data_IF_069327663535
#
_entry.id   IF_069327663535
#
_cell.length_a   1.000
_cell.length_b   1.000
_cell.length_c   1.000
_cell.angle_alpha   90.00
_cell.angle_beta   90.00
_cell.angle_gamma   90.00
#
_symmetry.space_group_name_H-M   'P 1'
#
loop_
_entity.id
_entity.type
_entity.pdbx_description
1 polymer ?
#
# COMPACT_ATOMS: atom_id res chain seq x y z
N UNK A 1 3.79 -47.82 2.27
CA UNK A 1 4.01 -46.07 1.81
C UNK A 1 4.60 -45.20 2.43
N UNK A 2 5.90 -44.66 1.98
CA UNK A 2 6.96 -43.99 2.61
C UNK A 2 6.47 -42.51 2.17
N UNK A 3 5.72 -42.09 3.72
CA UNK A 3 5.28 -40.74 3.49
C UNK A 3 6.57 -39.43 3.85
N UNK A 4 7.03 -39.19 2.64
CA UNK A 4 8.40 -37.62 2.84
C UNK A 4 7.84 -37.11 3.20
N UNK A 5 8.37 -37.02 4.93
CA UNK A 5 7.92 -35.69 5.37
C UNK A 5 9.20 -34.68 5.03
N UNK A 6 8.70 -33.83 4.11
CA UNK A 6 9.28 -32.50 4.44
C UNK A 6 8.96 -31.08 5.18
N UNK A 7 9.78 -31.11 6.69
CA UNK A 7 9.68 -30.52 7.25
C UNK A 7 10.29 -28.96 6.22
N UNK A 8 9.25 -28.32 6.01
CA UNK A 8 9.33 -27.08 5.31
C UNK A 8 9.64 -25.51 6.45
N UNK A 9 10.59 -25.48 6.86
CA UNK A 9 11.15 -24.61 7.94
C UNK A 9 10.55 -23.45 7.67
N UNK A 10 9.20 -23.01 8.15
CA UNK A 10 8.62 -21.83 8.02
C UNK A 10 9.17 -20.71 9.47
N UNK A 11 10.62 -19.81 9.08
CA UNK A 11 10.46 -18.90 9.68
C UNK A 11 10.28 -17.49 9.40
N UNK A 12 9.40 -17.19 10.14
CA UNK A 12 8.51 -15.92 10.06
C UNK A 12 9.49 -14.81 10.60
N UNK A 13 9.91 -13.16 9.55
CA UNK A 13 10.63 -12.66 9.49
C UNK A 13 9.80 -11.43 10.65
N UNK A 14 10.74 -10.90 11.36
CA UNK A 14 9.60 -9.49 12.31
C UNK A 14 10.12 -8.05 11.39
N UNK A 15 10.70 -8.00 10.50
CA UNK A 15 10.60 -6.77 9.91
C UNK A 15 10.32 -6.84 8.56
N UNK A 16 10.70 -7.82 7.82
CA UNK A 16 9.55 -7.66 6.68
C UNK A 16 8.55 -7.03 6.26
N UNK A 17 8.60 -6.07 5.20
CA UNK A 17 7.50 -5.01 4.92
C UNK A 17 6.41 -5.92 3.96
N UNK A 18 5.29 -5.56 4.29
CA UNK A 18 3.81 -6.16 3.94
C UNK A 18 4.25 -5.64 2.10
N UNK A 19 4.75 -4.61 2.24
CA UNK A 19 4.74 -3.81 0.69
C UNK A 19 6.01 -3.35 0.40
N UNK A 20 6.69 -3.10 -0.37
CA UNK A 20 7.88 -2.71 -0.73
C UNK A 20 7.89 -2.02 -2.06
N UNK A 21 8.06 -0.70 -2.46
CA UNK A 21 8.22 -0.83 -3.76
C UNK A 21 9.95 0.54 -3.82
N UNK A 22 10.46 0.37 -4.75
CA UNK A 22 11.56 1.22 -5.25
C UNK A 22 10.99 1.77 -6.30
N UNK A 23 11.60 3.12 -6.99
CA UNK A 23 11.91 3.90 -7.81
C UNK A 23 13.02 4.93 -8.08
N UNK A 24 13.70 4.61 -9.31
CA UNK A 24 14.67 5.53 -9.57
C UNK A 24 15.11 6.11 -10.79
N UNK A 25 15.79 6.79 -11.00
CA UNK A 25 16.18 7.33 -12.29
C UNK A 25 16.66 6.60 -13.29
N UNK A 26 17.61 5.53 -13.00
CA UNK A 26 18.83 5.01 -13.38
C UNK A 26 18.72 3.34 -12.62
N UNK A 27 19.44 2.28 -12.90
CA UNK A 27 19.91 1.38 -12.03
C UNK A 27 20.59 1.17 -10.85
N UNK A 28 20.16 1.17 -9.06
CA UNK A 28 20.62 1.82 -8.16
C UNK A 28 22.22 1.90 -8.16
N UNK A 29 22.35 0.69 -8.34
CA UNK A 29 24.29 0.23 -8.79
C UNK A 29 24.80 1.41 -9.15
N UNK A 30 24.50 2.05 -10.75
CA UNK A 30 24.91 2.79 -11.03
C UNK A 30 24.50 4.31 -10.20
N UNK A 31 23.62 4.69 -9.47
CA UNK A 31 23.68 5.90 -8.33
C UNK A 31 24.65 5.76 -7.09
N UNK A 32 24.66 4.72 -6.92
CA UNK A 32 25.28 4.72 -5.09
C UNK A 32 26.34 3.61 -5.10
N UNK A 33 27.24 3.24 -4.30
CA UNK A 33 27.97 2.15 -4.12
C UNK A 33 27.21 1.23 -3.61
N UNK A 34 27.32 0.05 -2.78
CA UNK A 34 26.87 -1.01 -2.10
C UNK A 34 25.90 -0.60 -0.79
N UNK A 35 27.18 -0.09 0.03
CA UNK A 35 27.24 0.31 1.14
C UNK A 35 26.34 1.58 1.21
N UNK A 36 26.35 2.28 0.80
CA UNK A 36 25.06 3.42 0.58
C UNK A 36 24.01 2.61 0.20
N UNK A 37 23.88 1.47 -0.18
CA UNK A 37 22.33 1.27 -0.55
C UNK A 37 21.79 0.20 0.48
N UNK A 38 23.34 -0.74 1.22
CA UNK A 38 22.41 -0.77 2.26
C UNK A 38 21.87 -0.30 3.33
N UNK A 39 22.80 0.85 3.65
CA UNK A 39 22.54 1.85 4.78
C UNK A 39 20.71 2.16 4.30
N UNK A 40 20.48 2.74 3.23
CA UNK A 40 19.04 3.30 2.80
C UNK A 40 18.36 2.18 2.31
N UNK A 41 18.54 0.88 2.49
CA UNK A 41 17.79 -0.33 1.55
C UNK A 41 16.94 0.59 0.17
N UNK A 42 18.28 0.36 0.21
CA UNK A 42 17.75 1.20 -1.97
C UNK A 42 17.71 -0.24 -2.70
N UNK A 43 17.20 -0.87 -3.25
CA UNK A 43 16.82 -2.07 -3.97
C UNK A 43 16.52 -3.25 -3.16
N UNK A 44 15.44 -3.89 -3.90
CA UNK A 44 15.72 -5.33 -3.22
C UNK A 44 16.91 -6.24 -2.90
N UNK A 45 17.92 -6.27 -3.40
CA UNK A 45 19.17 -6.83 -2.56
C UNK A 45 19.55 -6.46 -1.55
N UNK A 46 19.11 -5.58 -1.53
CA UNK A 46 19.48 -4.50 -0.44
C UNK A 46 18.60 -3.92 1.18
N UNK A 47 17.48 -5.21 1.09
CA UNK A 47 16.51 -5.05 2.01
C UNK A 47 16.67 -5.60 3.05
N UNK A 48 17.12 -5.22 4.46
CA UNK A 48 17.52 -5.67 5.33
C UNK A 48 16.30 -6.76 6.00
N UNK A 49 16.35 -7.70 5.70
CA UNK A 49 15.30 -8.91 6.24
C UNK A 49 15.88 -9.43 7.71
N UNK A 50 15.50 -9.37 9.11
CA UNK A 50 15.71 -9.87 10.47
C UNK A 50 14.85 -11.00 10.32
N UNK A 51 15.33 -12.47 10.61
CA UNK A 51 14.50 -12.84 10.92
C UNK A 51 14.53 -13.71 12.37
N UNK A 52 13.10 -14.28 12.83
CA UNK A 52 13.04 -14.30 14.07
C UNK A 52 13.96 -15.64 14.46
N UNK A 53 14.45 -15.57 15.33
CA UNK A 53 15.43 -16.47 16.24
C UNK A 53 16.63 -16.39 15.50
N UNK A 54 17.64 -17.09 16.67
CA UNK A 54 19.20 -17.58 15.99
C UNK A 54 19.23 -18.60 14.84
N UNK A 55 19.26 -17.72 13.46
CA UNK A 55 19.78 -18.83 12.10
C UNK A 55 20.98 -18.87 11.89
N UNK A 56 21.73 -19.64 11.27
CA UNK A 56 22.83 -19.82 10.43
C UNK A 56 22.58 -18.42 9.29
N UNK A 57 24.17 -18.29 9.23
CA UNK A 57 23.93 -16.91 7.99
C UNK A 57 23.90 -17.50 7.26
N UNK A 58 24.22 -18.98 6.62
CA UNK A 58 23.65 -19.09 5.31
C UNK A 58 22.41 -19.60 4.58
N UNK A 59 21.75 -20.03 6.18
CA UNK A 59 20.02 -20.36 5.98
C UNK A 59 19.67 -19.52 5.42
N UNK A 60 19.49 -18.38 6.31
CA UNK A 60 18.98 -17.01 6.49
C UNK A 60 19.35 -16.55 5.20
N UNK A 61 20.73 -16.21 4.40
CA UNK A 61 20.59 -15.78 3.23
C UNK A 61 19.48 -16.62 2.27
N UNK A 62 19.30 -17.68 2.56
CA UNK A 62 18.70 -18.61 1.65
C UNK A 62 16.59 -18.23 1.86
N UNK A 63 16.54 -18.21 3.51
CA UNK A 63 15.64 -17.55 3.52
C UNK A 63 14.99 -16.35 2.88
N UNK A 64 15.50 -15.20 3.52
CA UNK A 64 15.60 -14.24 2.87
C UNK A 64 15.58 -13.42 1.20
N UNK A 65 16.25 -14.32 0.83
CA UNK A 65 15.92 -14.37 -1.00
C UNK A 65 14.80 -15.50 -1.42
N UNK A 66 14.20 -16.02 -0.80
CA UNK A 66 12.98 -16.90 -0.95
C UNK A 66 11.90 -15.75 -1.07
N UNK A 67 12.05 -15.17 0.46
CA UNK A 67 11.13 -14.45 0.37
C UNK A 67 10.92 -13.82 -0.30
N UNK A 68 11.69 -12.54 -0.79
CA UNK A 68 12.12 -11.40 -1.62
C UNK A 68 11.55 -11.43 -2.97
N UNK A 69 11.44 -13.19 -3.33
CA UNK A 69 11.11 -13.87 -5.00
C UNK A 69 9.42 -13.94 -4.60
N UNK A 70 9.43 -14.52 -3.46
CA UNK A 70 8.00 -14.92 -3.51
C UNK A 70 6.97 -13.65 -3.23
N UNK A 71 7.36 -12.62 -2.68
CA UNK A 71 6.81 -11.20 -2.65
C UNK A 71 7.17 -10.53 -3.63
N UNK A 72 7.89 -10.40 -4.95
CA UNK A 72 8.08 -9.90 -5.71
C UNK A 72 7.29 -10.62 -7.13
N UNK A 73 7.28 -11.93 -6.56
CA UNK A 73 5.66 -12.76 -7.69
C UNK A 73 4.40 -12.32 -7.28
N UNK A 74 4.62 -11.84 -6.18
CA UNK A 74 2.85 -11.23 -6.17
C UNK A 74 2.98 -9.57 -6.03
N UNK A 75 3.81 -9.41 -6.99
CA UNK A 75 4.11 -7.99 -7.16
C UNK A 75 4.00 -6.86 -5.78
N UNK A 76 4.04 -7.44 -4.58
CA UNK A 76 4.39 -6.47 -3.26
C UNK A 76 5.70 -6.12 -3.06
N UNK A 77 6.59 -6.86 -3.92
CA UNK A 77 7.95 -6.10 -3.83
C UNK A 77 7.79 -5.96 -5.20
N UNK A 78 8.56 -4.29 -5.51
CA UNK A 78 8.88 -3.96 -6.60
C UNK A 78 10.17 -2.85 -6.44
N UNK A 79 10.75 -2.90 -8.10
CA UNK A 79 11.80 -2.17 -8.18
C UNK A 79 11.80 -1.58 -9.40
N UNK A 80 11.65 -0.47 -9.92
CA UNK A 80 11.90 0.36 -11.31
C UNK A 80 12.76 1.34 -11.24
N UNK A 81 13.89 0.69 -11.67
CA UNK A 81 15.48 1.28 -11.93
C UNK A 81 14.96 2.52 -12.97
N UNK A 82 13.92 3.14 -13.85
CA UNK A 82 13.43 4.17 -14.29
C UNK A 82 12.53 4.26 -14.01
N UNK A 83 11.90 4.60 -12.96
CA UNK A 83 10.20 4.66 -12.27
C UNK A 83 10.46 6.49 -12.20
N UNK A 84 11.85 7.43 -11.78
CA UNK A 84 11.58 8.28 -11.64
C UNK A 84 12.32 9.04 -13.07
N UNK A 85 10.93 10.22 -13.21
CA UNK A 85 11.23 11.34 -14.10
C UNK A 85 12.09 12.54 -13.49
N UNK A 86 13.27 13.11 -13.99
CA UNK A 86 13.72 14.26 -13.40
C UNK A 86 13.15 15.29 -14.65
N UNK A 87 12.62 16.47 -14.31
CA UNK A 87 12.16 17.41 -15.30
C UNK A 87 12.77 19.05 -14.96
N UNK A 88 13.34 19.41 -15.44
CA UNK A 88 13.87 20.99 -15.29
C UNK A 88 14.96 21.17 -14.39
N UNK A 89 15.66 19.57 -13.88
CA UNK A 89 16.55 19.75 -12.85
C UNK A 89 16.38 19.81 -11.37
N UNK A 90 14.96 20.14 -11.23
CA UNK A 90 14.39 20.79 -10.25
C UNK A 90 13.12 19.44 -9.59
N UNK A 91 12.24 18.95 -10.66
CA UNK A 91 10.98 18.66 -10.62
C UNK A 91 11.06 17.32 -10.58
N UNK A 92 10.45 16.61 -9.68
CA UNK A 92 10.72 14.94 -9.95
C UNK A 92 9.80 14.19 -10.10
N UNK A 93 9.34 13.27 -10.63
CA UNK A 93 7.79 12.65 -10.31
C UNK A 93 8.35 10.85 -10.21
N UNK A 94 7.47 10.37 -9.50
CA UNK A 94 7.52 8.77 -9.15
C UNK A 94 5.91 8.50 -9.72
N UNK A 95 6.27 7.17 -10.35
CA UNK A 95 4.54 6.64 -10.28
C UNK A 95 4.99 5.35 -9.76
N UNK A 96 4.30 4.81 -8.52
CA UNK A 96 4.12 3.37 -7.89
C UNK A 96 2.65 3.12 -7.94
N UNK A 97 2.54 1.59 -9.04
CA UNK A 97 1.45 0.76 -8.52
C UNK A 97 1.13 -0.10 -7.67
N UNK A 98 0.23 0.43 -6.60
CA UNK A 98 -0.54 -0.30 -5.81
C UNK A 98 -1.40 -1.46 -6.30
N UNK A 99 -1.09 -2.60 -5.98
CA UNK A 99 -1.76 -3.79 -5.98
C UNK A 99 -2.60 -4.24 -5.07
N UNK A 100 -3.92 -5.26 -5.59
CA UNK A 100 -5.17 -4.81 -5.22
C UNK A 100 -5.18 -5.50 -3.83
N UNK A 101 -3.95 -6.47 -3.79
CA UNK A 101 -3.86 -7.20 -2.40
C UNK A 101 -3.00 -6.95 -1.09
N UNK A 102 -2.84 -5.29 -1.69
CA UNK A 102 -1.94 -4.81 -0.58
C UNK A 102 -2.74 -4.65 0.59
N UNK A 103 -2.26 -4.09 1.87
CA UNK A 103 -2.25 -4.25 3.10
C UNK A 103 -3.16 -2.75 3.37
N UNK A 104 -4.14 -2.67 4.11
CA UNK A 104 -5.03 -1.20 4.48
C UNK A 104 -3.97 -0.32 5.41
N UNK A 105 -3.59 0.27 5.76
CA UNK A 105 -2.27 1.33 6.61
C UNK A 105 -1.99 1.97 6.03
N UNK A 106 -0.78 2.80 7.25
CA UNK A 106 -0.05 3.50 7.01
C UNK A 106 0.87 3.58 6.40
N UNK A 107 1.57 4.02 5.06
CA UNK A 107 2.94 3.63 4.78
C UNK A 107 3.71 4.99 4.56
N UNK A 108 4.98 4.87 4.73
CA UNK A 108 6.04 5.51 4.69
C UNK A 108 6.57 5.95 2.84
N UNK A 109 6.21 7.16 2.41
CA UNK A 109 7.27 6.88 1.43
C UNK A 109 8.39 8.22 1.25
N UNK A 110 9.74 7.25 1.16
CA UNK A 110 11.28 8.17 1.35
C UNK A 110 11.52 8.48 0.59
N UNK A 111 12.00 9.79 -0.32
CA UNK A 111 12.42 10.10 -1.14
C UNK A 111 14.10 10.76 -1.33
N UNK A 112 15.22 10.09 -2.16
CA UNK A 112 16.14 10.89 -1.02
C UNK A 112 16.79 11.07 -2.67
N UNK A 113 17.65 12.48 -2.94
CA UNK A 113 17.92 13.25 -3.61
C UNK A 113 19.75 12.69 -3.36
N UNK A 114 20.56 12.00 -4.42
CA UNK A 114 22.05 11.76 -4.43
C UNK A 114 22.55 12.19 -5.49
N UNK A 115 23.81 12.51 -5.41
CA UNK A 115 24.93 13.13 -5.75
C UNK A 115 26.52 13.09 -5.89
N UNK A 116 27.00 12.65 -6.36
CA UNK A 116 28.19 11.76 -6.51
C UNK A 116 28.37 10.38 -5.75
N UNK A 117 27.01 9.53 -5.71
CA UNK A 117 26.86 8.58 -5.04
C UNK A 117 26.70 8.57 -3.63
N UNK A 118 26.45 9.43 -2.86
CA UNK A 118 25.81 10.17 -1.46
C UNK A 118 24.56 10.65 -1.93
N UNK A 119 24.43 10.64 -0.76
CA UNK A 119 22.84 11.01 -0.34
C UNK A 119 23.28 12.47 0.01
N UNK A 120 22.65 13.11 -0.29
CA UNK A 120 22.75 14.76 -0.50
C UNK A 120 21.56 15.50 1.05
N UNK A 121 20.70 14.91 0.41
CA UNK A 121 19.03 15.25 0.91
C UNK A 121 18.12 14.27 0.43
N UNK A 122 17.10 14.16 1.89
CA UNK A 122 15.98 13.31 1.67
C UNK A 122 14.81 13.99 2.15
N UNK A 123 13.52 13.40 1.90
CA UNK A 123 12.44 13.83 2.62
C UNK A 123 11.33 12.72 2.35
N UNK A 124 10.31 12.46 3.84
CA UNK A 124 10.14 11.72 4.44
C UNK A 124 8.15 11.99 4.40
N UNK A 125 7.37 11.11 3.49
CA UNK A 125 5.80 11.37 3.63
C UNK A 125 5.44 10.26 4.19
N UNK A 126 4.27 10.42 4.59
CA UNK A 126 2.89 9.29 5.19
C UNK A 126 2.13 8.98 4.34
N UNK A 127 1.96 7.91 3.54
CA UNK A 127 0.82 7.58 3.00
C UNK A 127 -0.18 6.57 3.41
N UNK A 128 -1.48 7.43 3.26
CA UNK A 128 -2.44 6.62 4.57
C UNK A 128 -3.58 5.53 3.20
N UNK A 129 -3.12 4.28 2.73
CA UNK A 129 -3.77 3.52 2.16
C UNK A 129 -5.01 2.80 2.76
N UNK A 130 -6.07 3.07 2.14
CA UNK A 130 -7.56 2.25 2.14
C UNK A 130 -8.09 1.94 1.05
N UNK A 131 -9.11 0.85 1.38
CA UNK A 131 -9.97 0.13 0.75
C UNK A 131 -10.68 1.02 -0.47
N UNK A 132 -9.91 1.15 -1.53
CA UNK A 132 -10.88 2.78 -2.69
C UNK A 132 -11.98 1.47 -3.23
N UNK A 133 -13.17 2.28 -2.43
CA UNK A 133 -14.62 1.41 -3.22
C UNK A 133 -16.14 1.53 -2.09
N UNK A 134 -15.88 1.31 -0.83
CA UNK A 134 -16.75 1.32 0.12
C UNK A 134 -17.18 2.74 0.13
N UNK A 135 -16.32 4.14 0.30
CA UNK A 135 -17.06 5.40 0.08
C UNK A 135 -17.83 5.79 -1.13
N UNK A 136 -17.28 5.24 -2.08
CA UNK A 136 -18.16 5.00 -3.28
C UNK A 136 -19.86 4.28 -3.69
N UNK A 137 -19.50 3.42 -2.88
CA UNK A 137 -21.06 2.54 -2.62
C UNK A 137 -22.09 2.93 -1.76
N UNK A 138 -21.44 3.05 -1.21
CA UNK A 138 -22.36 4.32 -0.11
C UNK A 138 -22.84 5.76 -0.13
N UNK A 139 -22.19 5.90 -1.34
CA UNK A 139 -22.46 7.48 -1.48
C UNK A 139 -23.37 7.24 -2.55
N UNK A 140 -22.76 5.97 -3.82
CA UNK A 140 -23.97 5.84 -4.65
C UNK A 140 -25.55 5.52 -4.64
N UNK A 141 -25.41 4.91 -3.32
CA UNK A 141 -26.39 3.83 -2.51
C UNK A 141 -27.31 4.91 -1.96
N UNK A 142 -26.85 5.97 -1.11
CA UNK A 142 -27.67 6.79 -0.65
C UNK A 142 -28.32 7.96 -1.77
N UNK A 143 -27.62 8.14 -2.53
CA UNK A 143 -28.13 9.11 -3.76
C UNK A 143 -29.05 8.14 -4.51
N UNK A 144 -29.11 7.15 -4.97
CA UNK A 144 -29.80 6.25 -5.81
C UNK A 144 -31.35 5.75 -4.96
N UNK A 145 -31.19 6.00 -3.84
CA UNK A 145 -32.85 5.86 -3.25
C UNK A 145 -33.33 7.01 -2.72
N UNK A 146 -32.74 8.31 -2.75
CA UNK A 146 -33.24 9.26 -2.15
C UNK A 146 -34.40 9.60 -2.75
N UNK A 147 -34.78 9.67 -3.82
CA UNK A 147 -36.09 9.25 -4.51
C UNK A 147 -37.12 9.05 -3.95
N UNK A 148 -37.27 7.47 -3.71
CA UNK A 148 -37.90 6.95 -2.64
C UNK A 148 -38.59 7.80 -1.33
N UNK A 149 -37.23 7.96 -0.22
CA UNK A 149 -37.51 8.58 0.98
C UNK A 149 -37.86 9.64 0.60
N UNK A 150 -37.79 10.54 -0.19
CA UNK A 150 -38.17 11.95 -0.52
C UNK A 150 -39.92 11.60 -0.69
N UNK A 151 -40.59 10.48 -1.41
CA UNK A 151 -41.52 10.34 -1.86
C UNK A 151 -42.18 9.70 -0.83
N UNK A 152 -42.01 9.03 0.11
CA UNK A 152 -42.00 8.52 0.90
C UNK A 152 -42.43 9.43 2.31
N UNK A 153 -41.86 10.58 2.38
CA UNK A 153 -41.30 11.68 3.56
C UNK A 153 -42.86 12.60 3.00
N UNK A 154 -42.56 12.60 1.77
CA UNK A 154 -43.57 13.82 1.27
C UNK A 154 -45.64 12.75 2.04
N UNK A 155 -45.38 11.47 1.19
CA UNK A 155 -46.48 10.62 1.59
C UNK A 155 -47.05 10.96 3.23
N UNK A 156 -46.65 10.52 3.78
CA UNK A 156 -46.45 10.69 5.77
C UNK A 156 -46.81 11.61 6.03
N UNK A 157 -46.27 13.26 4.93
CA UNK A 157 -46.60 14.66 5.42
C UNK A 157 -48.11 15.02 5.14
N UNK A 158 -48.20 14.52 3.88
CA UNK A 158 -49.74 14.43 2.79
C UNK A 158 -50.64 13.40 4.23
N UNK A 159 -50.44 12.67 4.55
CA UNK A 159 -51.27 11.72 5.50
C UNK A 159 -51.10 12.22 6.76
N UNK A 160 -50.60 13.01 7.35
CA UNK A 160 -50.49 13.65 8.53
C UNK A 160 -51.67 14.71 8.50
N UNK A 161 -51.55 15.81 7.36
CA UNK A 161 -52.03 16.87 7.16
C UNK A 161 -53.43 16.69 7.37
N UNK A 162 -53.82 15.35 6.59
CA UNK A 162 -55.06 14.83 6.44
C UNK A 162 -55.90 14.13 7.61
N UNK A 163 -55.18 13.73 8.29
CA UNK A 163 -55.29 13.57 9.67
C UNK A 163 -55.83 14.35 10.34
N UNK A 164 -54.51 15.24 10.83
CA UNK A 164 -54.91 16.49 11.31
C UNK A 164 -56.26 17.35 11.20
N UNK A 165 -56.14 17.33 9.75
CA UNK A 165 -57.23 18.35 8.99
C UNK A 165 -58.68 17.51 9.29
N UNK A 166 -58.65 16.09 9.35
CA UNK A 166 -60.01 15.55 10.07
C UNK A 166 -60.09 15.66 11.39
N UNK A 167 -59.31 15.67 12.29
CA UNK A 167 -59.81 15.87 13.46
C UNK A 167 -59.69 17.04 13.84
N UNK A 168 -59.04 18.18 13.75
CA UNK A 168 -59.95 19.32 14.16
C UNK A 168 -60.51 20.13 13.38
N UNK A 169 -61.24 19.67 12.50
CA UNK A 169 -62.73 20.17 11.53
C UNK A 169 -64.15 19.61 12.39
N UNK A 170 -63.98 19.14 13.86
CA UNK A 170 -65.14 18.69 14.52
C UNK A 170 -64.78 19.72 15.91
N UNK A 171 -65.56 21.05 15.52
CA UNK A 171 -66.30 21.62 16.67
C UNK A 171 -66.60 23.10 16.22
#
# INVERSE_FOLDING_TARGET
>A
HAGIWINAASTQFRSAPTFYAVASSRPIEKIVDPRTAAIYELGLPFLQLSPIGTIEPGEQIRFASGLVSLMAGERLYQEDPHGVTVSEQVLYQARISLPSNVQIGTYTAETFAISRGRVVASAMAQVEVKKSGFEKVVADFADRDSFYYGLMAVAISVAMGWIAGRLFTRN
#
